data_IF_901412736563
#
_entry.id   IF_901412736563
#
_cell.length_a   1.000
_cell.length_b   1.000
_cell.length_c   1.000
_cell.angle_alpha   90.00
_cell.angle_beta   90.00
_cell.angle_gamma   90.00
#
_symmetry.space_group_name_H-M   'P 1'
#
loop_
_entity.id
_entity.type
_entity.pdbx_description
1 polymer ?
#
# COMPACT_ATOMS: atom_id res chain seq x y z
N UNK A 1 1.85 -19.99 -47.78
CA UNK A 1 3.09 -20.80 -46.59
C UNK A 1 2.91 -20.52 -45.08
N UNK A 2 2.13 -21.58 -44.97
CA UNK A 2 1.42 -21.65 -43.96
C UNK A 2 2.29 -22.38 -42.78
N UNK A 3 2.51 -21.88 -41.19
CA UNK A 3 3.08 -22.70 -40.46
C UNK A 3 2.12 -22.47 -38.67
N UNK A 4 1.85 -23.25 -38.43
CA UNK A 4 0.87 -23.80 -37.20
C UNK A 4 1.88 -24.25 -36.36
N UNK A 5 2.30 -23.90 -35.39
CA UNK A 5 2.48 -24.67 -33.86
C UNK A 5 1.78 -24.12 -33.30
N UNK A 6 1.05 -25.20 -32.73
CA UNK A 6 0.42 -25.67 -31.29
C UNK A 6 0.89 -25.24 -30.35
N UNK A 7 -0.68 -25.07 -29.28
CA UNK A 7 -0.22 -25.04 -28.12
C UNK A 7 -0.08 -26.72 -27.34
N UNK A 8 1.18 -26.39 -26.43
CA UNK A 8 1.08 -27.24 -25.68
C UNK A 8 1.01 -26.66 -24.25
N UNK A 9 -0.10 -26.90 -23.66
CA UNK A 9 -0.32 -26.12 -22.30
C UNK A 9 0.22 -27.61 -21.83
N UNK A 10 1.19 -27.73 -20.73
CA UNK A 10 1.29 -28.85 -20.02
C UNK A 10 0.25 -28.20 -18.60
N UNK A 11 -0.11 -29.52 -18.37
CA UNK A 11 -1.51 -29.60 -17.26
C UNK A 11 -0.67 -30.46 -16.30
N UNK A 12 0.36 -29.66 -15.31
CA UNK A 12 0.64 -30.13 -13.98
C UNK A 12 -0.80 -30.60 -13.54
N UNK A 13 -0.21 -32.12 -13.74
CA UNK A 13 -1.31 -33.29 -12.83
C UNK A 13 -1.43 -32.82 -11.39
N UNK A 14 -1.99 -32.11 -10.85
CA UNK A 14 -1.93 -32.01 -9.39
C UNK A 14 -2.69 -33.21 -9.06
N UNK A 15 -1.94 -34.03 -8.08
CA UNK A 15 -2.42 -35.50 -7.18
C UNK A 15 -3.95 -34.79 -6.25
N UNK A 16 -5.02 -34.98 -6.84
CA UNK A 16 -6.23 -34.61 -6.17
C UNK A 16 -5.91 -35.78 -4.33
N UNK A 17 -5.16 -34.81 -3.92
CA UNK A 17 -5.22 -35.46 -2.19
C UNK A 17 -6.81 -34.35 -1.97
N UNK A 18 -7.97 -35.14 -1.80
CA UNK A 18 -8.77 -34.69 -1.75
C UNK A 18 -9.18 -33.82 -0.39
N UNK A 19 -8.97 -32.62 -0.32
CA UNK A 19 -8.37 -31.91 0.86
C UNK A 19 -10.25 -31.75 1.37
N UNK A 20 -10.62 -32.57 2.72
CA UNK A 20 -11.59 -31.97 3.13
C UNK A 20 -11.64 -30.75 4.62
N UNK A 21 -12.58 -30.10 4.34
CA UNK A 21 -12.26 -28.91 5.35
C UNK A 21 -12.03 -27.77 4.69
N UNK A 22 -11.39 -26.66 5.40
CA UNK A 22 -11.08 -25.87 5.06
C UNK A 22 -9.40 -25.90 5.36
N UNK A 23 -8.90 -24.87 4.36
CA UNK A 23 -7.35 -24.98 4.35
C UNK A 23 -6.83 -23.43 4.33
N UNK A 24 -5.90 -23.06 5.59
CA UNK A 24 -5.33 -21.62 5.64
C UNK A 24 -4.75 -21.40 4.11
N UNK A 25 -4.89 -20.44 3.42
CA UNK A 25 -4.09 -20.06 1.91
C UNK A 25 -3.13 -18.98 2.24
N UNK A 26 -3.24 -18.29 3.34
CA UNK A 26 -2.77 -17.41 3.51
C UNK A 26 -2.71 -16.42 4.79
N UNK A 27 -1.79 -15.92 5.88
CA UNK A 27 -2.10 -15.22 6.85
C UNK A 27 -2.03 -13.48 6.30
N UNK A 28 -2.84 -13.16 6.38
CA UNK A 28 -2.99 -10.97 6.29
C UNK A 28 -2.42 -10.55 7.40
N UNK A 29 -1.34 -9.87 7.18
CA UNK A 29 -1.39 -8.39 8.54
C UNK A 29 -2.28 -7.48 8.50
N UNK A 30 -3.68 -6.96 9.24
CA UNK A 30 -3.41 -5.62 9.58
C UNK A 30 -2.86 -5.12 10.67
N UNK A 31 -2.46 -3.89 9.77
CA UNK A 31 -1.67 -2.97 10.30
C UNK A 31 -2.17 -2.15 11.76
N UNK A 32 -3.81 -1.90 11.18
CA UNK A 32 -4.51 -1.11 11.77
C UNK A 32 -4.91 -1.37 13.11
N UNK A 33 -5.82 -2.91 12.95
CA UNK A 33 -6.16 -3.63 14.02
C UNK A 33 -5.05 -4.00 14.73
N UNK A 34 -3.58 -4.27 14.80
CA UNK A 34 -2.76 -4.88 14.69
C UNK A 34 -3.20 -6.34 15.29
N UNK A 35 -3.63 -6.90 14.39
CA UNK A 35 -4.13 -8.22 13.86
C UNK A 35 -3.76 -9.35 12.80
N UNK A 36 -3.50 -10.35 13.14
CA UNK A 36 -3.86 -11.68 11.82
C UNK A 36 -5.24 -12.27 11.67
N UNK A 37 -5.00 -12.20 10.26
CA UNK A 37 -6.36 -13.13 9.79
C UNK A 37 -5.69 -14.26 8.99
N UNK A 38 -6.22 -15.01 8.88
CA UNK A 38 -5.91 -16.42 8.35
C UNK A 38 -7.21 -16.13 7.04
N UNK A 39 -6.59 -16.47 6.07
CA UNK A 39 -7.42 -16.47 4.63
C UNK A 39 -7.87 -17.91 4.71
N UNK A 40 -8.91 -18.19 4.80
CA UNK A 40 -9.40 -19.77 4.96
C UNK A 40 -10.48 -19.80 3.65
N UNK A 41 -9.66 -21.03 3.31
CA UNK A 41 -10.61 -21.81 1.79
C UNK A 41 -10.95 -22.68 1.89
N UNK A 42 -12.83 -23.15 1.25
CA UNK A 42 -12.94 -24.42 1.61
C UNK A 42 -12.53 -25.30 0.56
N UNK A 43 -11.96 -26.30 0.59
CA UNK A 43 -11.42 -27.39 -0.41
C UNK A 43 -12.64 -27.57 -0.84
N UNK A 44 -13.54 -28.20 -0.33
CA UNK A 44 -15.24 -28.84 -0.75
C UNK A 44 -15.37 -27.66 -1.90
N UNK A 45 -15.28 -26.75 -1.63
CA UNK A 45 -16.06 -25.59 -2.52
C UNK A 45 -14.89 -25.04 -3.18
N UNK A 46 -14.24 -24.95 -4.29
CA UNK A 46 -12.96 -24.04 -4.60
C UNK A 46 -13.47 -23.04 -5.41
N UNK A 47 -15.10 -22.87 -5.85
CA UNK A 47 -15.75 -22.12 -6.38
C UNK A 47 -15.84 -20.56 -5.78
N UNK A 48 -16.18 -21.10 -4.30
CA UNK A 48 -16.54 -20.11 -3.25
C UNK A 48 -15.17 -19.18 -2.74
N UNK A 49 -15.65 -18.25 -2.97
CA UNK A 49 -14.63 -17.42 -2.23
C UNK A 49 -14.20 -17.48 -1.03
N UNK A 50 -12.73 -17.06 -0.91
CA UNK A 50 -11.97 -17.73 0.41
C UNK A 50 -12.76 -15.77 1.50
N UNK A 51 -12.91 -16.73 2.78
CA UNK A 51 -13.03 -16.28 3.98
C UNK A 51 -11.91 -15.89 5.19
N UNK A 52 -12.23 -14.26 5.50
CA UNK A 52 -11.51 -14.09 6.87
C UNK A 52 -11.99 -15.10 7.98
N UNK A 53 -10.97 -15.34 9.00
CA UNK A 53 -11.18 -16.02 10.10
C UNK A 53 -10.14 -14.96 11.25
N UNK A 54 -10.32 -14.34 12.30
CA UNK A 54 -9.37 -13.84 13.34
C UNK A 54 -8.43 -15.28 13.04
N UNK A 55 -6.87 -15.12 13.43
CA UNK A 55 -6.28 -15.63 14.23
C UNK A 55 -6.08 -15.62 15.59
N UNK A 56 -6.67 -17.03 16.32
CA UNK A 56 -6.87 -16.80 18.09
C UNK A 56 -5.49 -16.72 18.56
N UNK A 57 -5.40 -17.47 18.21
CA UNK A 57 -3.70 -18.11 19.15
C UNK A 57 -2.30 -17.56 18.65
N UNK A 58 -2.52 -16.66 17.43
CA UNK A 58 -0.99 -16.31 17.16
C UNK A 58 -0.18 -17.56 16.43
N UNK A 59 -0.92 -18.78 16.02
CA UNK A 59 -0.40 -19.97 15.49
C UNK A 59 0.72 -18.96 14.32
N UNK A 60 1.85 -18.44 14.60
CA UNK A 60 2.54 -18.25 13.61
C UNK A 60 3.02 -20.06 12.97
N UNK A 61 2.18 -20.28 11.79
CA UNK A 61 2.74 -21.19 11.11
C UNK A 61 4.00 -21.49 11.23
N UNK A 62 4.93 -22.51 11.81
CA UNK A 62 5.92 -22.98 11.52
C UNK A 62 6.58 -23.13 10.86
N UNK A 63 6.01 -23.19 10.01
CA UNK A 63 6.77 -23.38 8.26
C UNK A 63 6.26 -22.38 7.74
N UNK A 64 7.54 -21.46 7.47
CA UNK A 64 7.85 -20.40 6.54
C UNK A 64 6.75 -20.70 5.22
N UNK A 65 5.87 -20.19 5.64
CA UNK A 65 4.97 -20.18 4.15
C UNK A 65 5.41 -19.36 3.37
N UNK A 66 6.08 -19.69 2.08
CA UNK A 66 7.23 -19.10 1.08
C UNK A 66 6.63 -18.08 0.94
N UNK A 67 6.52 -16.47 2.07
CA UNK A 67 6.26 -15.14 1.96
C UNK A 67 6.59 -15.04 0.14
N UNK A 68 5.45 -15.16 -0.18
CA UNK A 68 5.72 -14.31 -1.92
C UNK A 68 5.99 -12.91 -1.50
N UNK A 69 6.83 -12.00 -1.38
CA UNK A 69 7.20 -10.92 -1.42
C UNK A 69 5.99 -10.21 -1.27
N UNK A 70 5.28 -9.62 -0.48
CA UNK A 70 3.94 -8.82 -0.78
C UNK A 70 4.61 -7.47 -0.88
N UNK A 71 4.35 -7.56 -2.18
CA UNK A 71 4.84 -6.45 -3.41
C UNK A 71 3.86 -5.18 -2.60
N UNK A 72 4.10 -4.56 -2.09
CA UNK A 72 3.62 -3.63 -1.84
C UNK A 72 2.80 -2.64 -2.91
N UNK A 73 1.52 -2.47 -3.19
CA UNK A 73 1.20 -1.55 -3.84
C UNK A 73 1.49 -0.49 -3.52
N UNK A 74 1.69 0.27 -5.38
CA UNK A 74 2.23 1.61 -4.65
C UNK A 74 1.60 2.59 -4.01
N UNK A 75 1.65 3.31 -3.35
CA UNK A 75 0.21 4.00 -2.38
C UNK A 75 -0.25 5.16 -3.85
N UNK A 76 -1.62 5.33 -3.44
CA UNK A 76 -1.94 6.24 -4.31
C UNK A 76 -1.72 7.66 -4.19
N UNK A 77 -1.42 8.32 -5.35
CA UNK A 77 -0.85 9.78 -5.51
C UNK A 77 -2.31 10.49 -5.49
N UNK A 78 -1.95 11.48 -3.97
CA UNK A 78 -3.24 12.05 -3.85
C UNK A 78 -2.80 13.66 -3.86
N UNK A 79 -1.32 14.22 -4.00
CA UNK A 79 -1.08 15.80 -4.82
C UNK A 79 -0.39 15.49 -5.90
N UNK A 80 -0.90 16.16 -6.64
CA UNK A 80 -0.44 16.45 -7.61
C UNK A 80 0.66 17.39 -8.38
N UNK A 81 1.46 17.57 -9.17
CA UNK A 81 2.29 18.93 -9.40
C UNK A 81 0.90 20.17 -9.62
N UNK A 82 1.76 21.06 -9.60
CA UNK A 82 0.40 22.39 -9.75
C UNK A 82 -0.40 22.44 -9.01
N UNK A 83 -1.02 21.43 -8.14
CA UNK A 83 -1.91 21.40 -7.45
C UNK A 83 -1.73 22.46 -6.18
N UNK A 84 -2.73 23.33 -5.84
CA UNK A 84 -2.80 24.12 -4.58
C UNK A 84 -2.89 23.42 -3.38
N UNK A 85 -2.31 23.70 -1.85
CA UNK A 85 -2.16 23.07 -1.09
C UNK A 85 -1.98 24.10 0.46
N UNK A 86 -2.26 23.59 1.59
CA UNK A 86 -1.90 24.15 2.62
C UNK A 86 -1.10 23.69 3.28
N UNK A 87 0.11 24.16 3.23
CA UNK A 87 1.15 23.89 4.22
C UNK A 87 1.13 24.20 5.52
N UNK A 88 0.76 23.24 6.84
CA UNK A 88 0.79 23.60 8.30
C UNK A 88 1.67 22.86 9.03
N UNK A 89 1.91 23.55 10.00
CA UNK A 89 3.09 23.09 11.28
C UNK A 89 2.07 23.21 12.62
N UNK A 90 1.53 22.42 13.62
CA UNK A 90 1.27 22.54 14.76
C UNK A 90 2.43 21.99 16.03
N UNK A 91 2.77 22.77 16.50
CA UNK A 91 3.78 22.73 17.80
C UNK A 91 3.95 24.08 18.47
N UNK A 92 4.63 24.78 19.04
CA UNK A 92 4.74 25.55 19.47
C UNK A 92 4.06 27.06 18.69
N UNK A 93 4.60 26.95 17.57
CA UNK A 93 4.05 27.87 16.93
C UNK A 93 3.25 27.33 15.72
N UNK A 94 1.68 27.97 15.52
CA UNK A 94 0.57 27.75 14.34
C UNK A 94 1.09 28.41 13.20
N UNK A 95 1.29 27.65 12.17
CA UNK A 95 1.57 27.91 11.11
C UNK A 95 0.59 27.72 9.79
N UNK A 96 0.12 28.28 9.03
CA UNK A 96 -0.63 28.10 8.13
C UNK A 96 0.04 28.90 6.71
N UNK A 97 0.16 28.00 6.01
CA UNK A 97 0.43 29.06 4.31
C UNK A 97 0.19 28.22 3.33
N UNK A 98 -0.23 28.85 2.21
CA UNK A 98 -0.79 28.39 0.68
C UNK A 98 0.28 28.33 -0.31
N UNK A 99 -0.09 26.93 -0.67
CA UNK A 99 1.48 27.03 -1.77
C UNK A 99 1.02 26.41 -3.25
N UNK A 100 1.70 26.14 -4.11
CA UNK A 100 1.82 25.28 -5.26
C UNK A 100 2.38 24.08 -5.11
N UNK A 101 1.90 22.95 -5.25
CA UNK A 101 3.00 21.27 -5.08
C UNK A 101 3.77 21.34 -6.73
N UNK A 102 5.07 21.78 -6.30
CA UNK A 102 6.43 21.14 -7.43
C UNK A 102 6.32 19.90 -7.95
N UNK A 103 6.26 19.22 -7.34
CA UNK A 103 6.00 17.84 -7.93
C UNK A 103 4.42 16.99 -7.02
N UNK A 104 4.61 15.67 -7.83
CA UNK A 104 3.19 14.76 -7.10
C UNK A 104 3.99 14.06 -6.08
N UNK A 105 3.06 13.65 -5.10
CA UNK A 105 3.42 12.46 -3.98
C UNK A 105 2.14 11.74 -3.30
N UNK A 106 2.06 10.21 -3.03
CA UNK A 106 1.03 10.00 -2.08
C UNK A 106 0.98 10.65 -0.49
N UNK A 107 0.29 9.61 0.00
CA UNK A 107 -0.05 10.38 1.50
C UNK A 107 1.04 9.71 2.23
N UNK A 108 1.75 10.29 3.26
CA UNK A 108 2.67 9.97 4.04
C UNK A 108 4.08 10.12 2.80
N UNK A 109 3.99 10.37 1.17
CA UNK A 109 5.44 10.88 1.08
C UNK A 109 5.88 12.36 0.39
N UNK A 110 6.85 12.29 1.03
CA UNK A 110 7.81 13.71 0.90
C UNK A 110 6.95 14.84 -0.35
N UNK A 111 7.21 16.38 -0.44
CA UNK A 111 6.84 17.18 -1.25
C UNK A 111 7.42 18.31 -0.80
N UNK A 112 8.03 19.16 -2.49
CA UNK A 112 8.33 20.26 -2.15
C UNK A 112 6.98 21.38 -2.55
N UNK A 113 6.85 22.20 -1.90
CA UNK A 113 5.89 22.99 -1.85
C UNK A 113 6.57 24.60 -2.45
N UNK A 114 6.33 24.90 -3.72
CA UNK A 114 6.19 26.45 -4.13
C UNK A 114 5.43 27.32 -3.34
N UNK A 115 5.78 28.21 -2.56
CA UNK A 115 4.90 29.92 -2.32
C UNK A 115 5.16 30.34 -3.20
N UNK A 116 4.06 31.35 -3.18
CA UNK A 116 3.66 32.78 -3.52
C UNK A 116 4.61 33.64 -3.89
N UNK A 117 5.69 33.80 -2.88
CA UNK A 117 7.02 34.31 -2.59
C UNK A 117 8.12 33.76 -3.34
N UNK A 118 8.18 32.40 -3.99
CA UNK A 118 8.95 31.74 -5.03
C UNK A 118 10.27 30.78 -3.83
N UNK A 119 9.58 31.02 -2.83
CA UNK A 119 10.60 30.13 -1.57
C UNK A 119 9.79 28.79 -1.59
N UNK A 120 10.72 27.69 -1.24
CA UNK A 120 10.31 26.13 -1.87
C UNK A 120 10.45 25.90 -0.19
N UNK A 121 9.16 25.08 0.16
CA UNK A 121 9.48 24.37 1.57
C UNK A 121 9.37 22.89 1.07
N UNK A 122 10.07 22.10 2.18
CA UNK A 122 9.40 20.81 2.11
C UNK A 122 8.59 20.07 2.80
N UNK A 123 7.64 19.24 3.23
CA UNK A 123 6.54 18.80 4.12
C UNK A 123 6.36 17.29 3.48
N UNK A 124 5.40 16.78 4.13
CA UNK A 124 5.12 15.28 4.07
C UNK A 124 3.57 15.53 3.99
N UNK A 125 3.00 14.81 2.87
CA UNK A 125 1.94 14.56 2.65
C UNK A 125 0.55 14.44 3.68
N UNK A 126 -0.07 14.68 3.98
CA UNK A 126 -0.82 14.15 5.10
C UNK A 126 -2.96 13.70 4.52
N UNK A 127 -2.75 14.60 3.46
CA UNK A 127 -3.98 13.98 3.14
C UNK A 127 -3.89 14.81 1.57
N UNK A 128 -5.53 15.17 0.64
CA UNK A 128 -5.40 15.83 -0.48
C UNK A 128 -5.25 17.33 -0.39
N UNK A 129 -4.24 18.79 -0.67
CA UNK A 129 -4.33 19.69 -0.29
C UNK A 129 -3.73 19.74 0.80
N UNK A 130 -3.13 18.84 1.46
CA UNK A 130 -2.95 19.22 3.16
C UNK A 130 -1.23 18.70 3.20
N UNK A 131 -0.40 19.50 3.61
CA UNK A 131 1.02 19.13 3.77
C UNK A 131 1.56 19.64 4.94
N UNK A 132 1.73 19.08 5.57
CA UNK A 132 2.74 18.88 7.19
C UNK A 132 4.36 19.20 6.77
N UNK A 133 4.61 20.35 7.73
CA UNK A 133 6.18 21.41 7.60
C UNK A 133 7.20 19.47 8.22
N UNK A 134 7.87 19.26 7.17
CA UNK A 134 9.21 18.43 7.49
C UNK A 134 10.00 19.63 8.62
N UNK A 135 10.34 18.88 9.84
CA UNK A 135 11.71 19.93 10.92
C UNK A 135 12.62 19.09 10.50
N UNK A 136 13.71 19.77 10.28
CA UNK A 136 13.79 21.56 10.11
C UNK A 136 13.68 21.47 9.42
N UNK A 137 12.65 23.02 9.28
CA UNK A 137 11.82 23.48 7.60
C UNK A 137 13.12 24.00 6.94
N UNK A 138 13.25 23.33 5.75
CA UNK A 138 14.45 23.57 5.00
C UNK A 138 13.69 24.47 3.80
N UNK A 139 14.59 25.65 3.90
CA UNK A 139 13.75 26.80 3.51
C UNK A 139 14.97 27.08 2.62
N UNK A 140 14.90 26.98 1.00
CA UNK A 140 15.78 26.99 -0.21
C UNK A 140 15.43 28.12 -0.57
N UNK A 141 16.19 29.01 -1.37
CA UNK A 141 15.55 29.89 -2.65
C UNK A 141 15.96 28.95 -3.95
N UNK A 142 15.22 28.79 -4.67
CA UNK A 142 15.98 27.98 -6.34
C UNK A 142 16.82 28.60 -6.79
#
# INVERSE_FOLDING_TARGET
>A
MSVPWLLAAMLLGAGNKSCTGERVEAVVHDATTRRDWLRMRDCAHPEWPAHLQLDPIGQRLKEPLGYAEAKALPAPIVVKAGMPVTVWQDGTAHIRLSGVAAQSAPIGGEIVVRLGSGWLLRGVVRGPGSVELSAPAGWSRP
#
